data_IF_535336791928
#
_entry.id   IF_535336791928
#
_cell.length_a   1.000
_cell.length_b   1.000
_cell.length_c   1.000
_cell.angle_alpha   90.00
_cell.angle_beta   90.00
_cell.angle_gamma   90.00
#
_symmetry.space_group_name_H-M   'P 1'
#
loop_
_entity.id
_entity.type
_entity.pdbx_description
1 polymer ?
#
# COMPACT_ATOMS: atom_id res chain seq x y z
N UNK A 1 -7.57 31.88 -0.88
CA UNK A 1 -8.57 30.39 -0.72
C UNK A 1 -8.46 29.67 -1.67
N UNK A 2 -8.09 30.17 -3.09
CA UNK A 2 -8.14 29.41 -4.34
C UNK A 2 -7.27 28.47 -4.46
N UNK A 3 -6.48 27.92 -3.39
CA UNK A 3 -5.07 26.88 -3.67
C UNK A 3 -5.60 25.48 -3.01
N UNK A 4 -6.98 25.03 -2.44
CA UNK A 4 -7.46 24.27 -1.70
C UNK A 4 -8.19 23.04 -3.20
N UNK A 5 -7.93 23.61 -4.31
CA UNK A 5 -8.77 22.71 -5.27
C UNK A 5 -8.41 21.88 -6.10
N UNK A 6 -6.80 22.22 -5.61
CA UNK A 6 -5.27 21.09 -6.34
C UNK A 6 -4.51 20.34 -5.32
N UNK A 7 -5.32 20.45 -4.15
CA UNK A 7 -4.53 19.77 -3.31
C UNK A 7 -4.28 18.35 -3.43
N UNK A 8 -3.05 17.51 -3.65
CA UNK A 8 -3.08 16.48 -4.27
C UNK A 8 -3.94 15.05 -3.05
N UNK A 9 -4.94 14.89 -4.07
CA UNK A 9 -5.83 14.19 -3.43
C UNK A 9 -4.28 12.37 -3.80
N UNK A 10 -4.41 12.00 -1.84
CA UNK A 10 -3.30 11.19 -1.77
C UNK A 10 -4.34 9.86 -2.25
N UNK A 11 -3.66 9.23 -3.17
CA UNK A 11 -4.15 8.01 -3.72
C UNK A 11 -4.43 7.05 -2.90
N UNK A 12 -3.66 6.47 -2.13
CA UNK A 12 -3.80 5.53 -0.97
C UNK A 12 -3.91 5.58 0.67
N UNK A 13 -4.75 5.20 0.47
CA UNK A 13 -5.32 5.25 1.88
C UNK A 13 -5.72 4.15 2.62
N UNK A 14 -4.28 3.65 4.15
CA UNK A 14 -4.98 2.57 4.79
C UNK A 14 -5.59 3.20 5.55
N UNK A 15 -6.94 2.17 5.70
CA UNK A 15 -7.94 2.13 7.26
C UNK A 15 -7.61 1.23 7.72
N UNK A 16 -7.93 1.25 8.94
CA UNK A 16 -7.60 0.64 10.47
C UNK A 16 -8.86 0.46 11.29
N UNK A 17 -8.78 -0.47 12.03
CA UNK A 17 -9.64 -0.80 12.92
C UNK A 17 -8.93 0.57 14.10
N UNK A 18 -10.39 0.87 14.96
CA UNK A 18 -9.40 1.63 16.20
C UNK A 18 -8.89 0.83 16.86
N UNK A 19 -8.60 -0.03 17.61
CA UNK A 19 -7.82 -0.82 18.08
C UNK A 19 -6.27 -0.90 17.45
N UNK A 20 -6.57 -1.49 16.20
CA UNK A 20 -5.47 -1.21 15.55
C UNK A 20 -4.47 -0.49 15.40
N UNK A 21 -5.16 0.93 15.45
CA UNK A 21 -5.14 2.04 15.50
C UNK A 21 -4.34 3.14 17.05
N UNK A 22 -4.74 1.77 18.15
CA UNK A 22 -4.26 1.99 19.18
C UNK A 22 -2.86 1.15 19.53
N UNK A 23 -2.72 -0.26 19.06
CA UNK A 23 -1.64 -0.87 19.40
C UNK A 23 -0.67 -0.82 18.57
N UNK A 24 -0.92 -0.55 17.43
CA UNK A 24 -0.22 -0.23 16.13
C UNK A 24 1.21 0.40 16.22
N UNK A 25 2.34 -0.25 16.43
CA UNK A 25 3.66 0.95 16.51
C UNK A 25 4.21 1.39 15.17
N UNK A 26 3.28 2.87 15.06
CA UNK A 26 3.33 3.63 13.80
C UNK A 26 5.21 4.23 13.49
N UNK A 27 6.00 3.92 14.33
CA UNK A 27 7.31 4.31 13.91
C UNK A 27 7.71 2.93 12.94
N UNK A 28 8.09 2.25 13.60
CA UNK A 28 8.27 0.62 12.74
C UNK A 28 7.44 0.82 11.37
N UNK A 29 5.88 0.83 11.61
CA UNK A 29 5.22 1.04 10.08
C UNK A 29 5.59 2.40 9.26
N UNK A 30 5.85 3.39 9.85
CA UNK A 30 6.35 4.64 9.14
C UNK A 30 8.16 3.78 8.58
N UNK A 31 8.66 3.38 8.98
CA UNK A 31 10.14 2.85 9.03
C UNK A 31 9.79 1.56 7.40
N UNK A 32 8.83 0.73 7.77
CA UNK A 32 8.71 -0.23 6.93
C UNK A 32 7.68 0.13 5.53
N UNK A 33 7.30 1.41 6.30
CA UNK A 33 7.08 2.06 4.27
C UNK A 33 7.37 2.85 3.38
N UNK A 34 8.82 3.29 4.63
CA UNK A 34 9.89 4.34 3.58
C UNK A 34 10.78 3.14 3.28
N UNK A 35 10.76 2.48 3.79
CA UNK A 35 11.74 0.89 2.86
C UNK A 35 11.06 0.56 1.69
N UNK A 36 9.74 0.63 1.82
CA UNK A 36 8.80 -0.15 0.46
C UNK A 36 9.27 1.22 -0.57
N UNK A 37 8.62 2.43 -0.44
CA UNK A 37 8.81 3.63 -1.35
C UNK A 37 9.82 3.57 -2.20
N UNK A 38 11.12 3.73 -0.82
CA UNK A 38 12.56 3.58 -1.71
C UNK A 38 12.90 2.25 -2.55
N UNK A 39 12.52 0.94 -2.13
CA UNK A 39 12.54 -0.02 -3.25
C UNK A 39 11.58 -0.20 -4.54
N UNK A 40 10.64 0.44 -4.77
CA UNK A 40 9.47 0.54 -5.39
C UNK A 40 10.44 1.82 -5.99
N UNK A 41 10.66 2.95 -5.97
CA UNK A 41 11.66 3.56 -6.17
C UNK A 41 12.57 3.48 -7.21
N UNK A 42 13.65 2.55 -6.69
CA UNK A 42 14.68 1.67 -7.60
C UNK A 42 13.90 0.81 -8.47
N UNK A 43 13.12 -0.21 -8.40
CA UNK A 43 12.34 -1.04 -9.12
C UNK A 43 11.02 -0.33 -10.34
N UNK A 44 11.01 0.27 -10.44
CA UNK A 44 10.01 0.59 -11.03
C UNK A 44 10.31 2.35 -11.88
N UNK A 45 11.20 3.12 -11.19
CA UNK A 45 12.27 4.08 -11.55
C UNK A 45 10.76 5.77 -11.40
N UNK A 46 9.93 5.35 -10.63
CA UNK A 46 8.92 6.36 -10.00
C UNK A 46 8.88 6.47 -8.45
N UNK A 47 8.51 7.82 -7.96
CA UNK A 47 7.93 8.04 -6.52
C UNK A 47 6.35 7.55 -6.28
N UNK A 48 6.54 6.87 -5.71
CA UNK A 48 4.83 6.76 -4.94
C UNK A 48 4.46 7.46 -4.45
N UNK A 49 2.98 8.20 -4.20
CA UNK A 49 2.46 9.13 -3.48
C UNK A 49 2.50 8.83 -1.85
N UNK A 50 2.75 9.88 -0.68
CA UNK A 50 2.08 9.32 0.56
C UNK A 50 1.17 8.43 0.14
N UNK A 51 1.38 7.96 1.68
CA UNK A 51 -0.16 6.99 2.22
C UNK A 51 -0.25 7.28 3.10
N UNK A 52 -1.60 7.34 3.30
CA UNK A 52 -2.26 8.45 4.69
C UNK A 52 -2.90 7.05 5.19
N UNK A 53 -2.70 7.03 6.51
CA UNK A 53 -3.65 6.13 7.30
C UNK A 53 -4.48 6.84 8.28
N UNK A 54 -5.73 6.09 8.14
CA UNK A 54 -6.89 6.77 8.21
C UNK A 54 -7.78 5.72 9.56
N UNK A 55 -8.18 6.44 10.66
CA UNK A 55 -8.60 5.44 11.43
C UNK A 55 -10.13 5.39 11.07
N UNK A 56 -10.42 4.17 11.07
CA UNK A 56 -12.22 3.69 10.69
C UNK A 56 -12.96 2.66 11.99
N UNK A 57 -13.74 4.10 12.59
CA UNK A 57 -14.60 2.82 13.42
C UNK A 57 -15.63 2.02 13.15
N UNK A 58 -16.15 2.27 11.44
CA UNK A 58 -16.87 0.84 11.26
C UNK A 58 -16.01 -0.42 10.55
N UNK A 59 -14.56 -0.81 10.95
CA UNK A 59 -14.04 -1.38 10.75
C UNK A 59 -14.19 -2.45 12.07
N UNK A 60 -14.06 -4.08 11.74
CA UNK A 60 -14.04 -4.92 12.68
C UNK A 60 -13.16 -4.99 13.34
N UNK A 61 -12.73 -5.63 14.33
CA UNK A 61 -11.31 -5.49 15.24
C UNK A 61 -10.17 -5.84 14.45
N UNK A 62 -9.22 -5.36 14.64
CA UNK A 62 -7.53 -5.43 14.38
C UNK A 62 -7.93 -5.78 12.16
N UNK A 63 -8.44 -4.93 12.07
CA UNK A 63 -9.04 -5.67 10.35
C UNK A 63 -8.40 -4.02 9.66
N UNK A 64 -8.37 -4.03 8.27
CA UNK A 64 -8.09 -3.00 7.50
C UNK A 64 -8.21 -2.77 5.66
N UNK A 65 -8.76 -1.98 5.54
CA UNK A 65 -8.73 -1.76 4.30
C UNK A 65 -7.66 -1.00 3.25
N UNK A 66 -7.37 -1.14 2.04
CA UNK A 66 -6.36 -0.20 1.54
C UNK A 66 -7.56 -0.40 0.42
N UNK A 67 -7.08 1.22 0.14
CA UNK A 67 -7.89 2.14 -0.86
C UNK A 67 -6.92 2.76 -1.91
N UNK A 68 -7.09 2.82 -3.02
CA UNK A 68 -6.39 3.57 -4.40
C UNK A 68 -8.04 4.35 -4.76
N UNK A 69 -7.53 5.46 -4.57
CA UNK A 69 -8.73 7.18 -5.10
C UNK A 69 -9.85 6.48 -4.35
N UNK A 70 -10.07 6.08 -2.99
CA UNK A 70 -11.17 5.73 -2.16
C UNK A 70 -11.86 4.66 -2.39
N UNK A 71 -11.40 4.08 -3.38
CA UNK A 71 -11.83 2.37 -3.33
C UNK A 71 -11.36 1.54 -3.28
N UNK A 72 -12.07 0.86 -1.97
CA UNK A 72 -11.39 -0.43 -1.62
C UNK A 72 -11.05 -1.18 -2.27
N UNK A 73 -9.45 -1.84 -2.46
CA UNK A 73 -8.86 -2.88 -2.84
C UNK A 73 -8.43 -4.13 -2.84
N UNK A 74 -8.10 -4.37 -1.40
CA UNK A 74 -8.04 -5.20 -0.54
C UNK A 74 -8.07 -4.95 0.85
N UNK A 75 -8.33 -6.27 1.33
CA UNK A 75 -8.53 -6.17 2.97
C UNK A 75 -7.42 -7.35 3.66
N UNK A 76 -7.86 -6.80 4.89
CA UNK A 76 -7.06 -8.01 5.73
C UNK A 76 -7.25 -8.07 7.47
N UNK A 77 -7.23 -9.19 7.73
CA UNK A 77 -7.12 -8.99 9.95
C UNK A 77 -6.08 -9.55 10.08
N UNK A 78 -5.54 -8.81 11.26
CA UNK A 78 -4.49 -9.63 11.62
C UNK A 78 -5.04 -10.01 13.05
N UNK A 79 -4.06 -10.54 13.92
CA UNK A 79 -4.10 -11.29 15.39
C UNK A 79 -3.92 -10.98 16.37
N UNK A 80 -4.66 -10.51 17.29
CA UNK A 80 -3.31 -10.04 18.41
C UNK A 80 -2.66 -10.48 19.32
N UNK A 81 -1.64 -9.86 19.72
CA UNK A 81 -0.30 -11.03 20.21
C UNK A 81 0.20 -11.84 19.10
N UNK A 82 -0.12 -12.24 18.14
CA UNK A 82 0.45 -12.89 17.16
C UNK A 82 1.06 -12.20 15.68
N UNK A 83 1.85 -13.03 15.50
CA UNK A 83 2.87 -12.61 14.15
C UNK A 83 3.03 -13.56 13.00
N UNK A 84 3.10 -13.75 11.73
CA UNK A 84 2.90 -14.03 10.70
C UNK A 84 3.91 -14.86 10.65
N UNK A 85 4.48 -16.42 10.28
CA UNK A 85 5.05 -17.24 9.84
C UNK A 85 5.34 -17.36 8.51
N UNK A 86 6.76 -17.12 8.08
CA UNK A 86 6.12 -17.25 6.49
C UNK A 86 7.17 -18.70 6.46
N UNK A 87 6.45 -20.02 6.09
CA UNK A 87 6.60 -20.83 5.95
C UNK A 87 5.63 -21.94 5.71
N UNK A 88 5.27 -23.09 5.78
CA UNK A 88 4.14 -24.81 5.73
C UNK A 88 3.67 -24.45 7.04
N UNK A 89 3.23 -25.41 6.97
CA UNK A 89 2.11 -26.25 8.27
C UNK A 89 2.76 -26.88 8.00
N UNK A 90 2.78 -28.10 7.45
CA UNK A 90 3.93 -29.00 7.40
C UNK A 90 5.15 -28.50 7.69
N UNK A 91 5.82 -28.28 7.67
CA UNK A 91 7.05 -27.47 8.48
C UNK A 91 6.92 -26.85 9.63
N UNK A 92 6.36 -26.61 10.13
CA UNK A 92 6.25 -26.19 11.53
C UNK A 92 5.69 -26.64 12.28
N UNK A 93 4.43 -28.10 11.79
CA UNK A 93 4.34 -29.41 12.41
C UNK A 93 5.36 -30.18 12.69
N UNK A 94 6.75 -30.29 11.83
CA UNK A 94 7.72 -30.95 12.05
C UNK A 94 8.67 -30.40 12.49
N UNK A 95 8.68 -29.14 12.83
CA UNK A 95 9.75 -28.38 13.94
C UNK A 95 9.15 -28.45 15.43
N UNK A 96 7.24 -28.71 15.46
CA UNK A 96 6.76 -28.91 16.54
C UNK A 96 6.26 -27.63 17.16
N UNK A 97 6.22 -26.28 16.18
CA UNK A 97 6.24 -24.89 16.34
C UNK A 97 4.53 -25.06 16.25
N UNK A 98 3.89 -24.86 17.50
CA UNK A 98 2.11 -24.44 17.76
C UNK A 98 1.94 -23.42 16.84
N UNK A 99 0.49 -23.28 15.79
CA UNK A 99 0.55 -21.91 14.99
C UNK A 99 -1.48 -22.27 14.74
N UNK A 100 -1.88 -21.06 14.76
CA UNK A 100 -2.92 -21.15 14.60
C UNK A 100 -3.33 -20.76 13.03
N UNK A 101 -4.11 -21.43 12.23
CA UNK A 101 -4.30 -21.11 11.12
C UNK A 101 -5.19 -20.66 10.78
N UNK A 102 -5.04 -19.11 10.38
CA UNK A 102 -5.84 -17.87 9.93
C UNK A 102 -6.95 -18.22 8.69
N UNK A 103 -7.80 -16.76 8.05
CA UNK A 103 -7.96 -16.38 6.73
C UNK A 103 -7.30 -15.99 6.26
N UNK A 104 -7.20 -16.87 4.77
CA UNK A 104 -6.25 -16.28 3.78
C UNK A 104 -6.37 -14.62 3.27
N UNK A 105 -5.72 -14.36 3.48
CA UNK A 105 -5.31 -12.43 3.11
C UNK A 105 -4.43 -12.33 2.21
N UNK A 106 -3.68 -12.71 2.27
CA UNK A 106 -2.13 -12.73 1.43
C UNK A 106 -2.32 -13.37 0.26
N UNK A 107 -2.09 -13.48 -1.24
CA UNK A 107 -2.01 -14.52 -2.00
C UNK A 107 -1.08 -15.46 -1.94
N UNK A 108 -0.25 -15.28 -1.70
CA UNK A 108 0.77 -16.23 -1.62
C UNK A 108 1.71 -16.49 -0.06
N UNK A 109 1.02 -16.31 1.14
CA UNK A 109 1.00 -16.68 2.28
C UNK A 109 0.36 -17.78 2.82
N UNK A 110 0.82 -18.52 3.49
CA UNK A 110 -0.44 -19.55 4.12
C UNK A 110 -0.11 -18.66 5.27
N UNK A 111 -1.81 -18.12 6.26
CA UNK A 111 -2.06 -17.49 7.55
C UNK A 111 -2.14 -18.34 8.79
N UNK A 112 0.10 -18.67 9.05
CA UNK A 112 0.15 -19.15 9.59
C UNK A 112 0.66 -18.45 11.24
N UNK A 113 -0.57 -18.41 12.02
CA UNK A 113 0.06 -16.83 13.56
C UNK A 113 0.71 -18.00 14.57
N UNK A 114 1.65 -17.39 14.74
CA UNK A 114 2.55 -17.43 15.74
C UNK A 114 2.37 -16.75 17.18
N UNK A 115 2.69 -17.15 18.52
CA UNK A 115 3.02 -16.39 19.16
C UNK A 115 3.86 -14.70 19.34
N UNK A 116 3.89 -13.71 19.18
CA UNK A 116 5.04 -12.80 19.08
C UNK A 116 6.16 -13.17 19.59
N UNK A 117 5.95 -13.58 21.19
CA UNK A 117 7.29 -14.15 21.81
C UNK A 117 8.01 -15.12 21.31
N UNK A 118 7.50 -15.73 20.30
CA UNK A 118 8.27 -16.68 19.78
C UNK A 118 8.61 -16.08 18.20
N UNK A 119 8.68 -15.03 18.52
CA UNK A 119 9.36 -14.60 16.75
C UNK A 119 11.06 -14.84 16.90
N UNK A 120 12.29 -14.67 17.80
CA UNK A 120 13.92 -14.42 18.65
C UNK A 120 13.81 -16.54 18.02
N UNK A 121 13.21 -16.83 18.34
CA UNK A 121 13.30 -18.52 18.07
C UNK A 121 13.21 -19.27 17.13
N UNK A 122 12.22 -18.57 16.69
CA UNK A 122 12.03 -18.99 15.11
C UNK A 122 12.54 -18.14 13.76
N UNK A 123 13.26 -17.35 14.17
CA UNK A 123 14.20 -16.64 13.18
C UNK A 123 15.68 -17.25 13.32
N UNK A 124 15.85 -17.75 14.50
CA UNK A 124 17.23 -18.63 14.90
C UNK A 124 17.28 -20.20 13.84
N UNK A 125 16.27 -20.78 13.64
CA UNK A 125 16.12 -21.47 13.08
C UNK A 125 15.66 -21.22 11.75
N UNK A 126 16.14 -20.05 10.92
CA UNK A 126 16.06 -19.56 9.82
C UNK A 126 14.09 -19.48 9.30
N UNK A 127 13.29 -19.89 9.89
CA UNK A 127 11.66 -19.13 9.46
C UNK A 127 11.47 -17.63 9.36
N UNK A 128 11.27 -16.58 8.70
CA UNK A 128 11.05 -15.66 8.57
C UNK A 128 9.60 -15.49 8.99
N UNK A 129 9.74 -13.98 9.68
CA UNK A 129 8.76 -13.84 11.01
C UNK A 129 8.33 -12.31 10.34
N UNK A 130 6.70 -12.11 10.36
CA UNK A 130 6.13 -11.01 9.69
C UNK A 130 5.39 -10.46 11.01
N UNK A 131 6.18 -9.07 11.16
CA UNK A 131 5.05 -8.66 12.32
C UNK A 131 4.04 -7.89 11.84
N UNK A 132 3.15 -6.81 12.66
CA UNK A 132 2.11 -6.00 12.03
C UNK A 132 2.13 -5.37 10.84
N UNK A 133 3.35 -4.21 11.15
CA UNK A 133 3.67 -3.79 10.55
C UNK A 133 4.65 -3.97 9.26
N UNK A 134 4.86 -4.87 9.43
CA UNK A 134 5.46 -5.96 8.04
C UNK A 134 4.47 -6.08 7.21
N UNK A 135 3.51 -7.04 7.55
CA UNK A 135 2.37 -7.66 6.90
C UNK A 135 1.50 -6.12 6.14
N UNK A 136 1.42 -5.21 6.84
CA UNK A 136 0.94 -3.85 6.27
C UNK A 136 1.90 -3.70 4.88
N UNK A 137 2.83 -3.23 5.43
CA UNK A 137 3.67 -2.79 4.14
C UNK A 137 3.79 -4.40 3.39
N UNK A 138 4.08 -4.89 3.09
CA UNK A 138 3.96 -6.07 2.51
C UNK A 138 2.51 -6.38 1.53
N UNK A 139 1.37 -6.07 2.13
CA UNK A 139 0.24 -5.83 1.43
C UNK A 139 -0.18 -5.16 0.50
N UNK A 140 0.70 -3.94 1.07
CA UNK A 140 0.59 -2.69 0.45
C UNK A 140 1.85 -2.72 -1.04
N UNK A 141 2.73 -3.59 -0.80
CA UNK A 141 3.65 -3.38 -1.57
C UNK A 141 3.25 -4.45 -3.17
N UNK A 142 2.24 -5.69 -2.54
CA UNK A 142 1.52 -6.51 -3.59
C UNK A 142 -0.02 -5.62 -4.71
N UNK A 143 0.31 -4.77 -3.67
CA UNK A 143 -1.19 -3.95 -4.26
C UNK A 143 -0.37 -3.20 -5.12
N UNK A 144 0.36 -2.02 -4.40
CA UNK A 144 1.81 -0.98 -5.82
C UNK A 144 2.19 -1.68 -6.63
N UNK A 145 2.46 -3.05 -7.13
CA UNK A 145 2.78 -3.48 -8.18
C UNK A 145 1.83 -4.09 -8.62
N UNK A 146 0.54 -4.44 -8.73
CA UNK A 146 -0.36 -4.58 -9.34
C UNK A 146 -1.25 -3.61 -10.33
N UNK A 147 -1.18 -2.42 -9.50
CA UNK A 147 -1.67 -1.00 -10.06
C UNK A 147 -0.15 0.01 -10.51
N UNK A 148 1.05 -0.62 -10.67
CA UNK A 148 2.05 0.40 -11.43
C UNK A 148 1.96 1.30 -11.76
N UNK A 149 1.36 0.74 -13.10
CA UNK A 149 0.88 1.67 -14.17
C UNK A 149 -0.19 2.80 -14.16
N UNK A 150 -0.90 2.54 -13.13
CA UNK A 150 -1.98 3.92 -12.91
C UNK A 150 -0.86 4.81 -11.93
N UNK A 151 -0.24 4.44 -10.77
CA UNK A 151 0.41 5.37 -9.90
C UNK A 151 1.12 6.29 -11.02
N UNK A 152 1.75 5.42 -11.74
CA UNK A 152 2.95 6.07 -12.96
C UNK A 152 2.00 7.35 -13.42
N UNK A 153 1.10 7.09 -13.96
CA UNK A 153 0.66 7.81 -14.77
C UNK A 153 -0.43 9.15 -14.07
N UNK A 154 -0.91 8.85 -12.99
CA UNK A 154 -1.16 9.86 -12.19
C UNK A 154 0.27 11.11 -11.06
N UNK A 155 1.04 10.29 -11.07
CA UNK A 155 2.18 10.95 -10.67
C UNK A 155 2.72 12.34 -12.07
N UNK A 156 2.88 11.57 -13.03
CA UNK A 156 3.02 12.41 -14.01
C UNK A 156 2.29 12.94 -14.87
N UNK A 157 0.83 12.88 -14.57
CA UNK A 157 -0.37 13.35 -14.89
C UNK A 157 -0.01 14.64 -14.01
N UNK A 158 0.33 14.78 -12.54
CA UNK A 158 0.39 15.91 -11.65
C UNK A 158 1.51 16.66 -11.85
N UNK A 159 2.52 15.93 -12.47
CA UNK A 159 3.82 16.72 -12.86
C UNK A 159 3.72 18.11 -14.26
N UNK A 160 2.80 17.27 -14.92
CA UNK A 160 2.32 17.63 -16.26
C UNK A 160 1.15 18.90 -15.93
N UNK A 161 0.77 19.08 -15.06
CA UNK A 161 -0.36 20.09 -14.72
C UNK A 161 0.12 20.66 -13.88
N UNK A 162 1.47 20.75 -13.14
CA UNK A 162 2.04 21.51 -11.84
C UNK A 162 2.68 22.56 -13.20
N UNK A 163 3.47 21.95 -14.30
CA UNK A 163 4.06 22.65 -15.14
C UNK A 163 3.16 23.39 -16.16
N UNK A 164 2.10 23.00 -16.27
CA UNK A 164 1.14 23.62 -17.18
C UNK A 164 0.42 25.29 -15.91
N UNK A 165 0.24 25.17 -14.85
CA UNK A 165 0.10 26.01 -13.96
C UNK A 165 0.55 26.95 -14.07
N UNK A 166 2.04 26.46 -14.11
CA UNK A 166 2.98 27.86 -14.48
C UNK A 166 3.60 28.26 -15.94
N UNK A 167 2.85 27.73 -16.53
CA UNK A 167 2.90 28.41 -17.67
C UNK A 167 1.49 29.09 -18.20
N UNK A 168 0.49 28.50 -18.05
CA UNK A 168 -1.05 28.79 -18.08
C UNK A 168 -1.80 28.42 -17.33
N UNK A 169 -2.17 29.36 -15.99
CA UNK A 169 -2.77 28.85 -14.89
C UNK A 169 -4.34 29.20 -15.14
N UNK A 170 -4.56 30.13 -15.94
CA UNK A 170 -6.24 29.89 -16.31
C UNK A 170 -6.79 28.80 -17.00
N UNK A 171 -5.83 28.04 -18.18
CA UNK A 171 -6.55 27.33 -18.84
C UNK A 171 -6.50 26.09 -18.00
N UNK A 172 -5.37 25.47 -17.09
CA UNK A 172 -5.64 24.58 -16.32
C UNK A 172 -6.36 24.48 -15.35
N UNK A 173 -7.13 25.46 -14.92
CA UNK A 173 -8.18 25.87 -14.11
C UNK A 173 -9.39 25.24 -14.59
N UNK A 174 -9.63 26.10 -15.98
CA UNK A 174 -10.75 25.99 -16.81
C UNK A 174 -10.63 24.61 -17.28
N UNK A 175 -9.88 23.58 -17.54
CA UNK A 175 -9.59 22.02 -17.46
C UNK A 175 -10.24 21.40 -16.31
N UNK A 176 -9.60 21.94 -15.33
CA UNK A 176 -10.17 21.13 -13.88
C UNK A 176 -11.34 21.23 -13.65
N UNK A 177 -11.90 22.47 -14.13
CA UNK A 177 -13.12 22.53 -13.63
C UNK A 177 -14.49 22.00 -14.71
N UNK A 178 -13.62 21.42 -16.07
CA UNK A 178 -14.66 20.77 -16.85
C UNK A 178 -14.33 19.12 -17.14
N UNK A 179 -13.40 18.76 -16.30
CA UNK A 179 -13.01 17.61 -15.84
C UNK A 179 -12.10 17.11 -14.77
N UNK A 180 -13.06 16.09 -14.31
CA UNK A 180 -12.45 15.24 -12.78
C UNK A 180 -10.96 14.92 -12.67
N UNK A 181 -10.23 15.41 -11.93
CA UNK A 181 -8.81 14.86 -12.19
C UNK A 181 -8.27 13.82 -12.39
N UNK A 182 -9.04 12.64 -11.67
CA UNK A 182 -8.78 11.49 -11.89
C UNK A 182 -9.27 11.38 -13.53
N UNK A 183 -9.89 11.64 -14.32
CA UNK A 183 -10.45 12.05 -15.70
C UNK A 183 -9.01 12.31 -16.76
N UNK A 184 -8.50 13.55 -16.01
CA UNK A 184 -7.15 13.88 -16.87
C UNK A 184 -6.00 13.39 -16.84
N UNK A 185 -5.98 12.75 -15.33
CA UNK A 185 -5.06 11.46 -15.09
C UNK A 185 -5.05 10.01 -15.95
N UNK A 186 -6.09 9.75 -16.77
CA UNK A 186 -6.43 8.78 -17.23
C UNK A 186 -6.08 9.05 -18.66
N UNK A 187 -6.30 10.38 -19.09
CA UNK A 187 -5.88 10.39 -20.37
C UNK A 187 -4.48 10.20 -20.53
N UNK A 188 -3.72 11.13 -19.66
CA UNK A 188 -2.24 11.39 -19.62
C UNK A 188 -1.78 10.16 -19.45
N UNK A 189 -2.54 9.35 -18.49
CA UNK A 189 -1.60 7.93 -18.56
C UNK A 189 -1.93 7.12 -20.02
N UNK A 190 -2.64 7.03 -20.55
CA UNK A 190 -3.19 6.66 -21.79
C UNK A 190 -1.97 7.14 -23.16
N UNK A 191 -1.70 8.32 -23.20
CA UNK A 191 -0.67 9.22 -23.69
C UNK A 191 1.00 8.67 -23.53
N UNK A 192 1.11 8.61 -22.33
CA UNK A 192 2.26 7.77 -21.99
C UNK A 192 2.75 6.56 -22.43
N UNK A 193 1.35 5.71 -22.22
CA UNK A 193 1.32 3.95 -22.54
C UNK A 193 1.93 4.33 -24.21
N UNK A 194 1.12 5.09 -24.50
CA UNK A 194 1.77 4.90 -26.64
C UNK A 194 2.83 5.40 -27.07
N UNK A 195 3.92 6.04 -26.24
CA UNK A 195 4.72 6.89 -26.48
C UNK A 195 6.20 5.55 -25.73
N UNK A 196 5.87 4.70 -24.81
CA UNK A 196 6.71 3.83 -23.98
C UNK A 196 6.16 2.56 -24.93
N UNK A 197 7.85 2.05 -26.26
CA UNK A 197 7.65 1.06 -26.26
C UNK A 197 7.56 0.03 -25.56
N UNK A 198 6.55 -1.04 -25.42
CA UNK A 198 6.37 -2.04 -24.80
C UNK A 198 8.01 -2.76 -25.05
N UNK A 199 8.98 -2.48 -24.08
CA UNK A 199 10.25 -3.55 -24.02
C UNK A 199 9.55 -5.12 -23.19
N UNK A 200 9.25 -5.93 -23.84
CA UNK A 200 9.10 -7.08 -23.50
C UNK A 200 10.66 -7.51 -23.21
N UNK A 201 11.17 -8.13 -22.01
CA UNK A 201 12.19 -8.85 -22.43
C UNK A 201 11.47 -10.14 -23.09
#
# INVERSE_FOLDING_TARGET
>A
AARDEFAPTVPIILDISEDMGASLDYASLNEELANLRRALYFDLGVPFPGINIRPNPGLPELSYVLNVNEIPMSRGKLEKGMVLARDTSENLSMLGVEFKLGERFLPDVEPLWVPESKTASLERVGISIMNHARILAYHLSLLLARHASSFLGMQESKYLLDKMEERAPDLVREATRLLPTQRIAEIFQRLVQEQIPAEHP
#
